data_IF_329899532373
#
_entry.id   IF_329899532373
#
_cell.length_a   1.000
_cell.length_b   1.000
_cell.length_c   1.000
_cell.angle_alpha   90.00
_cell.angle_beta   90.00
_cell.angle_gamma   90.00
#
_symmetry.space_group_name_H-M   'P 1'
#
loop_
_entity.id
_entity.type
_entity.pdbx_description
1 polymer ?
#
# COMPACT_ATOMS: atom_id res chain seq x y z
N UNK A 1 -16.00 -12.55 -1.48
CA UNK A 1 -14.88 -12.05 -1.21
C UNK A 1 -14.01 -10.87 -1.56
N UNK A 2 -13.85 -9.64 -1.12
CA UNK A 2 -13.82 -8.66 -1.51
C UNK A 2 -11.94 -8.39 -2.04
N UNK A 3 -11.51 -8.07 -3.30
CA UNK A 3 -10.54 -8.29 -3.26
C UNK A 3 -9.90 -6.79 -3.57
N UNK A 4 -8.89 -6.60 -2.30
CA UNK A 4 -8.23 -5.78 -2.04
C UNK A 4 -6.91 -5.99 -2.50
N UNK A 5 -6.80 -5.08 -3.60
CA UNK A 5 -5.23 -5.08 -4.05
C UNK A 5 -4.48 -3.85 -3.52
N UNK A 6 -3.21 -4.05 -3.76
CA UNK A 6 -2.30 -2.84 -2.72
C UNK A 6 -0.99 -2.58 -3.87
N UNK A 7 -0.97 -1.03 -4.25
CA UNK A 7 0.30 -0.88 -4.78
C UNK A 7 1.11 -0.22 -3.95
N UNK A 8 2.48 -0.10 -4.23
CA UNK A 8 3.63 0.67 -3.58
C UNK A 8 3.69 1.36 -4.64
N UNK A 9 4.95 2.63 -4.09
CA UNK A 9 5.94 3.17 -4.52
C UNK A 9 7.23 3.93 -3.53
N UNK A 10 8.35 3.99 -4.36
CA UNK A 10 9.19 4.90 -3.49
C UNK A 10 8.51 6.05 -4.38
N UNK A 11 9.48 7.18 -3.39
CA UNK A 11 9.25 8.46 -4.50
C UNK A 11 9.97 8.83 -5.48
N UNK A 12 11.54 7.75 -5.14
CA UNK A 12 12.06 8.30 -6.16
C UNK A 12 11.65 7.36 -7.39
N UNK A 13 11.24 6.74 -7.27
CA UNK A 13 10.80 5.64 -8.67
C UNK A 13 9.07 6.06 -8.86
N UNK A 14 9.21 6.66 -9.99
CA UNK A 14 7.92 7.19 -10.76
C UNK A 14 6.35 6.45 -11.73
N UNK A 15 6.95 5.16 -10.68
CA UNK A 15 5.83 3.69 -11.58
C UNK A 15 5.44 3.43 -10.27
N UNK A 16 4.35 2.66 -10.28
CA UNK A 16 3.50 1.75 -9.24
C UNK A 16 3.76 0.57 -9.41
N UNK A 17 3.91 0.14 -8.37
CA UNK A 17 4.05 -1.23 -8.30
C UNK A 17 3.15 -2.43 -7.38
N UNK A 18 2.68 -3.48 -8.49
CA UNK A 18 1.80 -4.21 -7.62
C UNK A 18 2.53 -5.03 -6.79
N UNK A 19 1.84 -5.48 -5.44
CA UNK A 19 2.51 -5.79 -4.61
C UNK A 19 1.40 -7.73 -5.04
N UNK A 20 2.29 -8.51 -4.59
CA UNK A 20 1.91 -10.13 -4.30
C UNK A 20 1.24 -10.11 -2.68
N UNK A 21 -0.34 -10.88 -2.93
CA UNK A 21 -0.95 -11.07 -1.87
C UNK A 21 -0.34 -12.69 -1.43
N UNK A 22 0.24 -12.65 -0.67
CA UNK A 22 0.53 -13.83 0.33
C UNK A 22 -0.42 -14.73 0.68
N UNK A 23 -0.61 -14.36 1.73
CA UNK A 23 -1.55 -15.03 3.10
C UNK A 23 -3.08 -13.71 3.69
N UNK A 24 -3.76 -13.89 4.04
CA UNK A 24 -4.76 -13.23 4.43
C UNK A 24 -4.70 -11.61 4.07
N UNK A 25 -4.46 -10.50 4.89
CA UNK A 25 -4.02 -9.54 4.12
C UNK A 25 -2.84 -8.78 4.08
N UNK A 26 -1.91 -10.40 4.30
CA UNK A 26 -0.31 -10.23 4.04
C UNK A 26 0.35 -10.04 2.24
N UNK A 27 0.72 -8.85 2.03
CA UNK A 27 1.40 -8.74 0.67
C UNK A 27 2.80 -8.25 1.04
N UNK A 28 3.66 -9.14 -0.02
CA UNK A 28 5.00 -8.67 -0.54
C UNK A 28 5.54 -8.23 -1.18
N UNK A 29 6.43 -7.11 -1.41
CA UNK A 29 7.02 -6.62 -2.75
C UNK A 29 8.56 -7.27 -2.75
N UNK A 30 8.68 -8.01 -4.24
CA UNK A 30 10.41 -8.34 -4.53
C UNK A 30 10.85 -6.98 -4.70
N UNK A 31 12.09 -7.32 -3.85
CA UNK A 31 13.04 -6.32 -3.92
C UNK A 31 12.67 -4.86 -3.35
N UNK A 32 12.70 -4.60 -2.14
CA UNK A 32 11.38 -3.96 -1.27
C UNK A 32 12.45 -2.30 -1.90
N UNK A 33 11.40 -1.07 -2.36
CA UNK A 33 12.28 0.02 -2.38
C UNK A 33 12.75 0.25 -1.51
N UNK A 34 14.20 1.27 -1.69
CA UNK A 34 14.47 2.13 -0.24
C UNK A 34 13.68 3.32 -0.22
N UNK A 35 14.49 3.97 0.76
CA UNK A 35 13.36 4.98 1.63
C UNK A 35 12.08 5.14 1.93
N UNK A 36 11.08 6.29 1.57
CA UNK A 36 9.85 6.65 1.76
C UNK A 36 9.13 5.98 0.87
N UNK A 37 8.04 5.01 1.38
CA UNK A 37 6.72 4.50 0.88
C UNK A 37 5.26 4.87 0.68
N UNK A 38 5.12 5.11 -0.39
CA UNK A 38 3.63 5.19 -0.26
C UNK A 38 2.69 4.26 -0.71
N UNK A 39 1.47 3.95 -0.36
CA UNK A 39 0.51 3.11 -0.67
C UNK A 39 -0.38 3.69 -1.26
N UNK A 40 -0.94 2.57 -2.32
CA UNK A 40 -2.37 2.63 -3.20
C UNK A 40 -3.27 1.40 -2.85
N UNK A 41 -4.57 1.59 -2.49
CA UNK A 41 -5.48 0.10 -2.20
C UNK A 41 -6.36 0.66 -2.70
N UNK A 42 -6.72 -0.20 -4.03
CA UNK A 42 -8.24 -0.84 -4.75
C UNK A 42 -8.97 -1.30 -3.48
N UNK A 43 -10.49 -0.31 -3.54
CA UNK A 43 -11.17 -0.31 -2.76
C UNK A 43 -12.60 -0.53 -2.93
N UNK A 44 -13.11 -1.37 -3.09
CA UNK A 44 -14.41 -2.10 -3.12
C UNK A 44 -15.62 -1.07 -2.40
N UNK A 45 -15.84 0.02 -2.70
CA UNK A 45 -17.47 0.51 -2.18
C UNK A 45 -18.72 0.34 -2.69
N UNK A 46 -19.66 0.67 -2.26
CA UNK A 46 -20.76 -0.36 -2.73
C UNK A 46 -21.51 0.70 -4.09
N UNK A 47 -20.99 1.76 -4.61
CA UNK A 47 -21.03 2.13 -5.81
C UNK A 47 -19.82 1.69 -7.13
N UNK A 48 -18.84 1.73 -6.41
CA UNK A 48 -17.64 1.68 -7.57
C UNK A 48 -16.26 0.76 -7.06
N UNK A 49 -15.15 0.43 -7.71
CA UNK A 49 -14.00 0.49 -7.05
C UNK A 49 -13.10 1.42 -7.15
N UNK A 50 -12.78 2.11 -6.22
CA UNK A 50 -11.55 3.05 -6.61
C UNK A 50 -10.11 2.51 -5.98
N UNK A 51 -9.01 3.40 -6.69
CA UNK A 51 -8.26 3.58 -5.98
C UNK A 51 -7.32 4.89 -5.13
N UNK A 52 -7.33 4.47 -3.90
CA UNK A 52 -7.11 5.11 -2.90
C UNK A 52 -5.43 4.94 -2.53
N UNK A 53 -4.94 6.68 -2.33
CA UNK A 53 -3.77 6.80 -1.71
C UNK A 53 -3.62 6.91 -0.76
N UNK A 54 -2.88 6.42 0.40
CA UNK A 54 -2.69 6.96 1.56
C UNK A 54 -1.99 8.26 1.89
N UNK A 55 -2.74 9.05 2.95
CA UNK A 55 -2.00 10.27 3.23
C UNK A 55 -0.89 10.56 3.99
N UNK A 56 -0.19 8.95 4.54
CA UNK A 56 0.88 9.17 5.26
C UNK A 56 1.89 8.04 4.54
N UNK A 57 2.55 8.15 4.81
CA UNK A 57 3.64 7.29 4.14
C UNK A 57 4.77 6.49 5.07
N UNK A 58 5.20 5.18 5.15
CA UNK A 58 5.88 4.57 5.47
C UNK A 58 7.57 5.51 5.62
N UNK A 59 7.70 5.81 6.54
CA UNK A 59 9.32 6.54 6.25
C UNK A 59 10.18 5.49 6.13
N UNK A 60 11.31 6.13 5.76
CA UNK A 60 12.88 5.09 4.88
C UNK A 60 13.32 4.43 6.12
N UNK A 61 13.04 4.72 7.62
CA UNK A 61 13.76 4.23 8.70
C UNK A 61 12.53 3.12 9.43
N UNK A 62 11.97 2.38 8.55
CA UNK A 62 10.87 1.87 8.53
C UNK A 62 11.27 0.47 9.93
N UNK A 63 10.94 -0.01 10.82
CA UNK A 63 11.51 -0.94 11.30
C UNK A 63 10.73 -2.37 11.52
N UNK A 64 11.25 -3.90 11.58
CA UNK A 64 10.61 -4.72 11.47
C UNK A 64 9.53 -4.83 12.88
N UNK A 65 8.29 -5.04 12.37
CA UNK A 65 7.35 -5.13 13.66
C UNK A 65 6.37 -3.57 14.13
N UNK A 66 6.99 -3.07 13.56
CA UNK A 66 5.99 -1.43 13.92
C UNK A 66 5.28 -1.58 12.79
N UNK A 67 4.51 -0.70 13.39
CA UNK A 67 2.86 -0.38 12.77
C UNK A 67 2.56 1.39 12.38
N UNK A 68 2.01 1.38 11.62
CA UNK A 68 2.18 2.37 10.75
C UNK A 68 1.35 2.54 9.98
N UNK A 69 0.38 4.27 10.45
CA UNK A 69 -0.90 4.47 10.25
C UNK A 69 -0.74 5.10 9.03
N UNK A 70 -1.40 4.05 8.06
CA UNK A 70 -2.22 5.43 6.50
C UNK A 70 -2.65 6.27 6.13
N UNK A 71 -3.80 6.16 7.18
CA UNK A 71 -4.56 7.60 7.50
C UNK A 71 -5.69 7.51 6.21
N UNK A 72 -6.04 6.09 5.54
CA UNK A 72 -6.95 5.44 4.46
C UNK A 72 -8.38 5.51 5.09
N UNK A 73 -9.29 6.95 5.10
CA UNK A 73 -10.09 6.74 5.30
C UNK A 73 -11.13 5.96 3.98
N UNK A 74 -12.04 4.74 4.57
CA UNK A 74 -12.76 3.83 3.88
C UNK A 74 -14.56 5.05 3.67
N UNK A 75 -14.66 5.67 2.85
CA UNK A 75 -16.02 6.61 2.98
C UNK A 75 -17.01 5.32 2.34
#
# INVERSE_FOLDING_TARGET
MNNTDICMIQEDYKEWRHTRRVFGAVHVLQNPPRGTLTLRFLVSGSASINWVQSPNTIPVDWTTGATYNSNILHT
#
